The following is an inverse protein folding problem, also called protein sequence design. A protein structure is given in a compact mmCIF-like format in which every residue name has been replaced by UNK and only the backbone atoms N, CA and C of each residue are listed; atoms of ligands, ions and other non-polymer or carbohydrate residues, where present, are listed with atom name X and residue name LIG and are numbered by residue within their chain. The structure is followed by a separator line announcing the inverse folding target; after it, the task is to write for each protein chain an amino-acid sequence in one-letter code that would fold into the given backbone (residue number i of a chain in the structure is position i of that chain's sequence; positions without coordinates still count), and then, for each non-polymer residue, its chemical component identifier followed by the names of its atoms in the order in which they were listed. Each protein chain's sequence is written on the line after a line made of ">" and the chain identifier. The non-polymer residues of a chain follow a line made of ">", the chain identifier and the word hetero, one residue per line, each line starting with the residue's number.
data_IF_153197036994
#
_entry.id   IF_153197036994
#
_cell.length_a   1.000
_cell.length_b   1.000
_cell.length_c   1.000
_cell.angle_alpha   90.00
_cell.angle_beta   90.00
_cell.angle_gamma   90.00
#
_symmetry.space_group_name_H-M   'P 1'
#
loop_
_entity.id
_entity.type
_entity.pdbx_description
1 polymer ?
#
# COMPACT_ATOMS: atom_id res chain seq x y z
N UNK A 1 10.96 -4.45 -16.51
CA UNK A 1 9.96 -3.88 -15.63
C UNK A 1 9.66 -5.14 -14.65
N UNK A 2 9.88 -4.88 -12.96
CA UNK A 2 8.96 -5.32 -12.22
C UNK A 2 7.55 -4.82 -11.72
N UNK A 3 7.37 -6.09 -11.55
CA UNK A 3 6.01 -5.49 -10.54
C UNK A 3 6.18 -5.98 -9.55
N UNK A 4 5.94 -5.12 -8.28
CA UNK A 4 5.94 -4.64 -6.65
C UNK A 4 4.64 -6.02 -6.13
N UNK A 5 4.77 -6.65 -5.89
CA UNK A 5 3.39 -7.21 -5.42
C UNK A 5 3.08 -6.43 -3.64
N UNK A 6 1.55 -5.73 -3.64
CA UNK A 6 1.46 -5.40 -2.83
C UNK A 6 1.63 -6.51 -1.33
N UNK A 7 2.23 -5.55 -0.01
CA UNK A 7 2.04 -6.36 0.85
C UNK A 7 0.46 -7.18 1.77
N UNK A 8 -0.82 -6.00 1.35
CA UNK A 8 -2.11 -6.17 1.25
C UNK A 8 -3.01 -7.35 0.35
N UNK A 9 -3.40 -8.12 0.70
CA UNK A 9 -4.08 -8.93 0.02
C UNK A 9 -5.86 -8.17 0.00
N UNK A 10 -5.98 -6.78 -1.12
CA UNK A 10 -6.89 -6.19 -1.19
C UNK A 10 -7.80 -6.71 -2.74
N UNK A 11 -8.90 -6.81 -2.16
CA UNK A 11 -10.01 -7.06 -3.59
C UNK A 11 -9.69 -5.66 -4.43
N UNK A 12 -10.01 -6.18 -6.17
CA UNK A 12 -9.89 -5.27 -6.76
C UNK A 12 -8.18 -5.10 -6.61
N UNK A 13 -7.58 -5.44 -6.45
CA UNK A 13 -6.24 -5.07 -6.76
C UNK A 13 -5.94 -4.74 -8.31
N UNK A 14 -5.06 -3.70 -8.66
CA UNK A 14 -4.86 -3.36 -9.98
C UNK A 14 -3.78 -4.14 -10.41
N UNK A 15 -3.06 -4.74 -9.61
CA UNK A 15 -1.58 -5.40 -10.22
C UNK A 15 -1.49 -6.10 -11.93
N UNK A 16 -2.86 -6.78 -12.01
CA UNK A 16 -2.70 -7.17 -13.37
C UNK A 16 -2.61 -6.01 -14.28
N UNK A 17 -3.05 -4.45 -14.33
CA UNK A 17 -3.04 -3.66 -14.50
C UNK A 17 -1.80 -2.73 -15.04
N UNK A 18 -1.19 -3.02 -14.43
CA UNK A 18 0.47 -2.22 -14.09
C UNK A 18 0.49 -2.15 -15.35
N UNK A 19 1.24 -3.01 -16.32
CA UNK A 19 1.63 -3.21 -17.74
C UNK A 19 1.28 -2.52 -18.52
N UNK A 20 -0.49 -2.82 -18.79
CA UNK A 20 -1.28 -1.80 -19.54
C UNK A 20 -1.20 0.04 -19.24
N UNK A 21 -0.93 -0.02 -18.12
CA UNK A 21 -1.28 1.31 -17.60
C UNK A 21 0.22 2.02 -18.10
N UNK A 22 1.50 1.16 -18.34
CA UNK A 22 2.84 1.74 -18.87
C UNK A 22 2.33 1.79 -19.95
N UNK A 23 1.79 1.26 -20.92
CA UNK A 23 1.84 1.32 -22.40
C UNK A 23 0.94 2.60 -22.60
N UNK A 24 -0.12 2.77 -22.19
CA UNK A 24 -1.19 4.24 -22.19
C UNK A 24 -0.13 5.18 -21.77
N UNK A 25 0.62 5.54 -20.63
CA UNK A 25 2.11 6.36 -20.58
C UNK A 25 2.63 6.48 -21.75
N UNK A 26 3.39 5.24 -22.37
CA UNK A 26 3.79 5.35 -23.54
C UNK A 26 3.31 5.77 -24.74
N UNK A 27 2.52 5.45 -25.13
CA UNK A 27 2.03 5.56 -26.05
C UNK A 27 1.05 7.26 -26.55
N UNK A 28 0.62 8.06 -25.10
CA UNK A 28 0.38 9.45 -25.31
C UNK A 28 1.62 10.57 -24.35
N UNK A 29 2.93 10.00 -24.33
CA UNK A 29 4.24 10.75 -24.09
C UNK A 29 4.04 11.35 -22.56
N UNK A 30 3.08 10.51 -21.84
CA UNK A 30 2.74 10.97 -20.61
C UNK A 30 4.21 10.11 -19.53
N UNK A 31 5.00 11.36 -19.13
CA UNK A 31 5.95 11.20 -18.39
C UNK A 31 5.50 12.12 -17.00
N UNK A 32 4.97 11.58 -15.96
CA UNK A 32 4.56 11.75 -14.74
C UNK A 32 5.54 12.48 -13.62
N UNK A 33 5.64 13.89 -13.52
CA UNK A 33 6.56 13.98 -12.13
C UNK A 33 5.82 13.58 -10.53
N UNK A 34 4.60 13.62 -10.56
CA UNK A 34 3.27 13.43 -9.79
C UNK A 34 2.61 12.63 -10.15
N UNK A 35 2.40 11.06 -9.41
CA UNK A 35 1.68 10.21 -9.54
C UNK A 35 0.64 10.17 -8.41
N UNK A 36 -0.63 10.60 -8.60
CA UNK A 36 -1.40 10.27 -7.75
C UNK A 36 -3.16 9.61 -7.88
N UNK A 37 -2.33 8.40 -6.69
CA UNK A 37 -3.83 7.42 -6.80
C UNK A 37 -4.56 7.28 -5.79
N UNK A 38 -6.08 8.09 -5.79
CA UNK A 38 -7.18 7.66 -5.43
C UNK A 38 -7.69 6.47 -4.94
N UNK A 39 -8.46 6.40 -3.73
CA UNK A 39 -9.15 4.95 -3.53
C UNK A 39 -8.05 3.88 -3.44
N UNK A 40 -6.75 4.01 -2.93
CA UNK A 40 -5.31 3.61 -3.10
C UNK A 40 -5.66 2.03 -2.55
N UNK A 41 -5.86 1.85 -1.87
CA UNK A 41 -6.16 0.14 -1.52
C UNK A 41 -4.97 -0.52 -1.25
N UNK A 42 -4.91 -1.54 -2.37
CA UNK A 42 -3.47 -2.16 -1.97
C UNK A 42 -2.30 -1.24 -2.74
N UNK A 43 -2.70 -0.42 -3.49
CA UNK A 43 -2.14 0.68 -4.26
C UNK A 43 -0.72 -0.30 -4.87
N UNK A 44 -1.77 -1.43 -5.66
CA UNK A 44 -0.64 -1.96 -6.62
C UNK A 44 -0.14 -0.59 -7.91
N UNK A 45 -0.28 0.36 -8.41
CA UNK A 45 -0.10 1.02 -9.40
C UNK A 45 0.91 1.81 -9.15
N UNK A 46 0.78 2.71 -8.01
CA UNK A 46 1.87 3.35 -7.02
C UNK A 46 3.04 2.80 -6.76
N UNK A 47 3.05 1.32 -6.28
CA UNK A 47 4.31 0.84 -5.52
C UNK A 47 4.62 0.77 -6.96
N UNK A 48 4.11 -0.10 -8.09
CA UNK A 48 5.18 -0.01 -9.62
C UNK A 48 5.70 0.74 -10.42
N UNK A 49 4.41 2.48 -10.32
CA UNK A 49 5.11 3.38 -10.57
C UNK A 49 6.40 3.94 -9.90
N UNK A 50 6.52 3.81 -8.74
CA UNK A 50 7.54 3.83 -7.49
C UNK A 50 9.01 2.88 -8.00
N UNK A 51 8.36 2.00 -7.54
CA UNK A 51 9.55 0.56 -8.18
C UNK A 51 10.66 0.92 -9.53
N UNK A 52 10.02 1.57 -10.64
CA UNK A 52 9.93 1.25 -11.80
C UNK A 52 10.70 3.05 -12.06
N UNK A 53 10.62 3.75 -11.29
CA UNK A 53 10.90 5.07 -11.67
C UNK A 53 10.21 5.67 -12.72
N UNK A 54 8.74 5.53 -12.18
CA UNK A 54 7.98 6.08 -13.85
C UNK A 54 7.43 7.40 -13.07
N UNK A 55 7.52 7.97 -12.02
CA UNK A 55 6.94 9.44 -11.50
C UNK A 55 8.34 9.77 -10.31
N UNK A 56 8.18 10.85 -10.25
CA UNK A 56 9.19 11.51 -9.16
C UNK A 56 8.98 11.21 -7.61
N UNK A 57 7.51 11.33 -7.79
CA UNK A 57 6.48 11.14 -6.24
C UNK A 57 5.21 10.24 -6.55
N UNK A 58 4.77 9.38 -5.77
CA UNK A 58 3.43 9.36 -5.57
C UNK A 58 2.49 9.91 -4.69
N UNK A 59 1.24 10.17 -4.57
CA UNK A 59 0.77 10.69 -3.67
C UNK A 59 -0.72 9.76 -3.42
N UNK A 60 -1.00 9.11 -2.21
CA UNK A 60 -1.72 7.82 -2.16
C UNK A 60 -3.09 8.67 -1.19
N UNK A 61 -4.39 8.65 -1.80
CA UNK A 61 -5.53 8.84 -1.26
C UNK A 61 -6.43 7.78 -1.07
N UNK A 62 -6.23 7.48 0.54
CA UNK A 62 -7.08 6.31 0.65
C UNK A 62 -7.98 7.02 1.89
N UNK A 63 -9.46 6.84 2.42
CA UNK A 63 -10.38 7.09 2.49
C UNK A 63 -10.55 6.22 4.39
N UNK A 64 -10.46 5.33 4.00
CA UNK A 64 -9.84 3.89 4.87
C UNK A 64 -8.73 4.09 6.28
N UNK A 65 -9.10 4.71 7.34
CA UNK A 65 -8.24 5.04 8.51
C UNK A 65 -7.17 4.13 8.52
N UNK A 66 -7.44 2.83 8.23
CA UNK A 66 -6.47 1.69 8.80
C UNK A 66 -5.71 1.46 7.29
N UNK A 67 -5.94 1.31 6.26
CA UNK A 67 -5.27 1.16 5.20
C UNK A 67 -4.37 2.51 4.89
N UNK A 68 -4.83 3.79 4.86
CA UNK A 68 -4.16 5.15 5.30
C UNK A 68 -2.99 5.32 6.81
N UNK A 69 -3.33 4.61 7.64
CA UNK A 69 -2.64 4.39 8.48
C UNK A 69 -1.21 3.41 8.55
N UNK A 70 -2.12 2.16 7.38
CA UNK A 70 -0.97 1.37 7.49
C UNK A 70 0.38 1.65 5.90
N UNK A 71 -0.18 2.29 5.33
CA UNK A 71 0.19 3.41 4.21
C UNK A 71 1.75 4.07 4.84
N UNK A 72 0.94 4.89 5.40
CA UNK A 72 1.83 5.95 6.31
C UNK A 72 3.03 5.29 6.58
N UNK A 73 3.05 4.30 7.62
CA UNK A 73 3.52 3.51 8.38
C UNK A 73 4.57 2.60 7.71
N UNK A 74 4.49 2.00 6.85
CA UNK A 74 5.00 1.56 5.72
C UNK A 74 6.00 2.50 4.92
N UNK A 75 5.81 3.59 4.70
CA UNK A 75 6.56 4.65 4.14
C UNK A 75 7.23 5.34 5.24
N UNK A 76 7.04 5.85 6.46
CA UNK A 76 7.50 6.62 7.17
C UNK A 76 8.10 5.55 8.31
N UNK A 77 7.66 4.62 8.47
CA UNK A 77 7.69 4.05 10.28
C UNK A 77 8.08 3.08 9.96
N UNK A 78 8.52 2.19 8.55
CA UNK A 78 8.71 0.67 8.49
C UNK A 78 9.42 -0.53 9.55
N UNK A 79 10.34 0.64 9.77
CA UNK A 79 11.29 -1.10 10.30
C UNK A 79 10.64 -0.85 12.26
N UNK A 80 9.93 -0.03 12.49
CA UNK A 80 8.78 -0.23 13.64
C UNK A 80 7.68 -1.30 13.33
N UNK A 81 6.97 -1.32 11.99
CA UNK A 81 5.66 -2.17 11.81
C UNK A 81 6.53 -3.33 11.59
N UNK A 82 7.88 -3.79 11.33
CA UNK A 82 8.16 -4.99 10.56
C UNK A 82 8.76 -5.88 11.82
N UNK A 83 9.44 -4.90 12.79
CA UNK A 83 9.52 -5.47 14.07
C UNK A 83 8.23 -6.31 14.65
N UNK A 84 7.42 -5.12 14.83
CA UNK A 84 5.70 -5.78 15.24
C UNK A 84 4.74 -6.75 14.53
N UNK A 85 5.28 -7.03 13.39
CA UNK A 85 4.89 -7.85 12.58
C UNK A 85 5.52 -9.25 12.69
N UNK A 86 6.99 -9.52 12.78
CA UNK A 86 7.37 -10.41 13.12
C UNK A 86 7.75 -10.63 14.48
N UNK A 87 6.80 -10.15 15.54
CA UNK A 87 6.69 -10.56 16.94
C UNK A 87 5.18 -11.21 16.88
N UNK A 88 4.68 -11.13 16.15
CA UNK A 88 3.22 -11.89 15.75
C UNK A 88 2.64 -13.01 15.93
N UNK A 89 2.41 -13.51 16.57
CA UNK A 89 1.43 -15.34 15.93
C UNK A 89 0.85 -15.40 15.25
N UNK A 90 0.83 -15.56 13.78
CA UNK A 90 -0.54 -15.79 13.44
C UNK A 90 -1.44 -16.84 13.29
N UNK A 91 -2.30 -16.73 14.32
CA UNK A 91 -3.14 -17.76 14.14
C UNK A 91 -4.35 -17.12 14.40
N UNK A 92 -5.67 -18.12 15.03
CA UNK A 92 -7.05 -17.47 15.13
C UNK A 92 -7.44 -16.74 16.13
N UNK A 93 -6.76 -16.62 17.32
CA UNK A 93 -6.60 -15.95 18.56
C UNK A 93 -5.97 -14.34 18.13
N UNK A 94 -5.14 -14.60 17.46
CA UNK A 94 -4.52 -13.22 17.11
C UNK A 94 -5.51 -12.03 16.22
N UNK A 95 -5.94 -12.87 15.38
CA UNK A 95 -6.94 -12.48 14.72
C UNK A 95 -8.58 -12.07 15.70
N UNK A 96 -8.79 -12.97 15.98
CA UNK A 96 -10.10 -12.38 16.86
C UNK A 96 -9.49 -11.18 17.69
N UNK A 97 -8.41 -11.18 18.59
CA UNK A 97 -8.38 -10.13 18.81
C UNK A 97 -8.04 -8.29 18.47
N UNK A 98 -7.44 -9.01 16.98
CA UNK A 98 -7.33 -7.54 15.95
C UNK A 98 -8.48 -7.57 15.52
N UNK A 99 -9.22 -8.28 15.83
CA UNK A 99 -10.93 -7.78 14.84
C UNK A 99 -11.47 -6.77 15.84
N UNK A 100 -11.43 -7.26 17.33
CA UNK A 100 -11.86 -6.26 18.50
C UNK A 100 -11.26 -5.40 18.99
N UNK A 101 -10.18 -5.59 18.35
CA UNK A 101 -9.38 -3.94 18.66
C UNK A 101 -9.44 -2.64 18.15
N UNK A 102 -9.65 -1.66 19.53
CA UNK A 102 -10.14 -0.34 18.93
C UNK A 102 -8.72 0.19 19.41
N UNK A 103 -8.14 0.79 17.60
CA UNK A 103 -6.69 1.28 17.74
C UNK A 103 -7.26 2.96 17.95
N UNK A 104 -6.13 3.62 18.59
CA UNK A 104 -5.85 5.11 18.34
C UNK A 104 -5.04 5.92 17.65
N UNK A 105 -3.86 5.28 17.80
CA UNK A 105 -2.79 5.80 16.85
C UNK A 105 -2.79 5.61 15.93
N UNK A 106 -1.68 6.05 14.62
CA UNK A 106 -1.28 5.47 13.50
C UNK A 106 -1.04 4.36 13.34
N UNK A 107 -0.24 4.03 14.55
CA UNK A 107 0.99 2.88 14.67
C UNK A 107 -0.10 1.40 14.68
N UNK A 108 -1.04 1.89 15.63
CA UNK A 108 -1.93 0.91 16.22
C UNK A 108 -2.84 0.51 15.07
N UNK A 109 -3.64 1.43 14.34
CA UNK A 109 -4.20 1.25 13.22
C UNK A 109 -3.67 0.10 11.68
N UNK A 110 -2.22 0.69 11.59
CA UNK A 110 -1.55 0.09 10.79
C UNK A 110 -1.26 -1.35 11.27
N UNK A 111 -1.03 -1.42 12.63
CA UNK A 111 -0.84 -3.08 13.18
C UNK A 111 -2.23 -3.93 12.95
N UNK A 112 -2.87 -2.82 13.28
CA UNK A 112 -4.32 -3.73 12.98
C UNK A 112 -4.93 -4.15 11.88
N UNK A 113 -4.33 -3.06 10.93
CA UNK A 113 -4.96 -3.61 9.31
C UNK A 113 -4.12 -4.76 8.97
#
# INVERSE_FOLDING_TARGET
>A
MKIVKSPLRYPGSKQKFCYTFKKILDNNNIKPKIFIEPFAGGASISLFMLQNELADKIVLIEKDSLLASFWKTVFFDSDWLIEEIQKLNININTWLYFKHYKPISIREKALQC
#
